data_IF_918431001178
#
_entry.id   IF_918431001178
#
_cell.length_a   1.000
_cell.length_b   1.000
_cell.length_c   1.000
_cell.angle_alpha   90.00
_cell.angle_beta   90.00
_cell.angle_gamma   90.00
#
_symmetry.space_group_name_H-M   'P 1'
#
loop_
_entity.id
_entity.type
_entity.pdbx_description
1 polymer ?
#
# COMPACT_ATOMS: atom_id res chain seq x y z
N UNK A 1 46.40 6.45 0.55
CA UNK A 1 46.87 6.51 2.05
C UNK A 1 46.44 7.96 2.81
N UNK A 2 45.04 8.59 2.89
CA UNK A 2 44.83 9.29 4.02
C UNK A 2 43.05 9.46 3.63
N UNK A 3 42.48 9.33 4.33
CA UNK A 3 41.09 9.89 4.94
C UNK A 3 40.24 8.67 5.57
N UNK A 4 40.51 8.30 7.54
CA UNK A 4 40.17 7.70 7.95
C UNK A 4 40.09 8.53 9.41
N UNK A 5 40.16 9.76 9.63
CA UNK A 5 40.57 10.32 10.83
C UNK A 5 39.34 11.70 11.08
N UNK A 6 38.62 11.57 10.18
CA UNK A 6 37.57 13.03 10.58
C UNK A 6 36.10 12.04 10.52
N UNK A 7 35.75 11.38 11.91
CA UNK A 7 34.51 11.11 12.31
C UNK A 7 34.40 10.58 13.76
N UNK A 8 35.72 11.05 14.46
CA UNK A 8 35.44 11.27 16.28
C UNK A 8 34.33 11.55 16.73
N UNK A 9 33.48 11.86 16.66
CA UNK A 9 32.12 11.79 17.18
C UNK A 9 31.88 11.14 18.01
N UNK A 10 32.19 11.58 19.25
CA UNK A 10 32.37 11.09 20.77
C UNK A 10 31.25 10.21 21.03
N UNK A 11 29.78 10.31 20.46
CA UNK A 11 28.57 9.38 20.17
C UNK A 11 28.96 8.43 19.17
N UNK A 12 30.06 8.17 19.02
CA UNK A 12 30.29 6.87 17.77
C UNK A 12 30.89 6.17 18.43
N UNK A 13 30.27 4.97 18.72
CA UNK A 13 30.57 3.77 19.31
C UNK A 13 31.30 2.85 18.24
N UNK A 14 31.36 3.34 17.45
CA UNK A 14 32.25 2.37 15.96
C UNK A 14 31.85 0.91 15.75
N UNK A 15 30.73 0.67 16.55
CA UNK A 15 29.98 -0.98 15.77
C UNK A 15 28.61 -0.67 15.24
N UNK A 16 28.63 0.51 14.66
CA UNK A 16 27.00 0.49 14.00
C UNK A 16 26.89 -0.14 13.20
N UNK A 17 27.83 -1.35 12.22
CA UNK A 17 27.92 -2.24 11.19
C UNK A 17 27.23 -3.02 11.94
N UNK A 18 27.60 -3.42 13.18
CA UNK A 18 27.48 -4.71 13.95
C UNK A 18 26.06 -4.25 14.13
N UNK A 19 25.26 -3.02 14.93
CA UNK A 19 24.04 -3.02 15.42
C UNK A 19 22.88 -3.12 13.78
N UNK A 20 23.34 -2.75 12.72
CA UNK A 20 22.44 -3.28 11.34
C UNK A 20 22.58 -4.81 11.20
N UNK A 21 23.85 -5.34 11.52
CA UNK A 21 23.86 -6.62 11.01
C UNK A 21 22.41 -7.65 12.10
N UNK A 22 22.81 -7.28 13.54
CA UNK A 22 21.66 -7.51 14.66
C UNK A 22 20.61 -7.39 14.33
N UNK A 23 19.99 -6.07 14.04
CA UNK A 23 18.63 -5.58 13.75
C UNK A 23 17.91 -6.39 12.30
N UNK A 24 18.73 -6.71 11.50
CA UNK A 24 18.30 -7.40 10.27
C UNK A 24 18.50 -8.87 10.30
N UNK A 25 19.05 -9.70 11.41
CA UNK A 25 19.47 -10.44 11.57
C UNK A 25 20.31 -11.70 10.62
N UNK A 26 21.11 -10.62 10.30
CA UNK A 26 22.26 -10.92 9.59
C UNK A 26 23.41 -11.62 10.36
N UNK A 27 23.72 -10.68 11.36
CA UNK A 27 24.63 -11.32 11.95
C UNK A 27 25.01 -12.78 12.49
N UNK A 28 25.84 -13.25 12.77
CA UNK A 28 25.84 -14.67 13.03
C UNK A 28 25.46 -15.07 15.05
N UNK A 29 25.72 -16.05 15.82
CA UNK A 29 25.34 -16.18 17.17
C UNK A 29 26.59 -15.37 17.88
N UNK A 30 27.53 -16.21 17.47
CA UNK A 30 28.63 -14.92 18.40
C UNK A 30 29.09 -13.62 18.00
N UNK A 31 28.84 -13.22 17.10
CA UNK A 31 28.88 -11.92 16.88
C UNK A 31 27.16 -10.86 17.24
N UNK A 32 26.37 -11.64 17.71
CA UNK A 32 25.11 -11.28 18.37
C UNK A 32 25.71 -11.10 19.71
N UNK A 33 26.12 -12.47 20.21
CA UNK A 33 26.77 -12.21 22.09
C UNK A 33 27.87 -11.51 21.85
N UNK A 34 28.44 -11.38 21.17
CA UNK A 34 29.47 -9.84 21.27
C UNK A 34 28.99 -8.57 21.29
N UNK A 35 27.79 -8.82 20.29
CA UNK A 35 27.02 -7.59 20.41
C UNK A 35 25.59 -6.85 21.95
N UNK A 36 25.60 -8.07 22.35
CA UNK A 36 24.66 -8.20 23.23
C UNK A 36 25.67 -7.57 24.73
N UNK A 37 26.80 -7.94 24.71
CA UNK A 37 27.72 -7.90 25.44
C UNK A 37 28.20 -6.52 25.67
N UNK A 38 28.23 -5.53 24.57
CA UNK A 38 28.85 -4.31 23.76
C UNK A 38 27.38 -3.35 24.55
N UNK A 39 26.23 -4.13 24.10
CA UNK A 39 24.75 -3.41 24.82
C UNK A 39 25.16 -3.11 26.00
N UNK A 40 25.65 -4.03 27.03
CA UNK A 40 25.36 -3.54 28.40
C UNK A 40 26.02 -2.63 29.08
N UNK A 41 27.80 -2.33 28.01
CA UNK A 41 28.28 -1.27 28.68
C UNK A 41 28.38 0.23 27.95
N UNK A 42 27.67 -0.08 26.20
CA UNK A 42 27.50 1.08 25.47
C UNK A 42 26.25 2.02 25.66
N UNK A 43 25.79 3.13 26.22
CA UNK A 43 24.62 4.01 26.14
C UNK A 43 23.98 4.61 25.23
N UNK A 44 25.33 4.98 24.45
CA UNK A 44 24.91 5.11 22.87
C UNK A 44 24.31 4.23 21.68
N UNK A 45 25.04 2.81 21.80
CA UNK A 45 24.70 2.23 21.32
C UNK A 45 23.21 1.07 21.52
N UNK A 46 22.49 1.52 23.22
CA UNK A 46 21.29 1.11 23.59
C UNK A 46 20.52 2.21 23.15
N UNK A 47 20.48 3.50 23.17
CA UNK A 47 19.71 4.89 22.67
C UNK A 47 19.18 4.58 21.21
N UNK A 48 20.16 4.36 20.13
CA UNK A 48 20.28 4.12 19.54
C UNK A 48 19.32 3.04 18.34
N UNK A 49 19.52 2.03 19.56
CA UNK A 49 18.64 0.03 19.23
C UNK A 49 17.14 0.86 19.48
N UNK A 50 16.96 1.92 20.89
CA UNK A 50 15.90 2.11 20.84
C UNK A 50 14.78 2.39 20.20
N UNK A 51 15.81 3.89 19.64
CA UNK A 51 15.14 4.93 18.83
C UNK A 51 14.65 4.00 17.49
N UNK A 52 15.51 2.87 17.15
CA UNK A 52 14.78 2.05 15.53
C UNK A 52 13.75 1.18 16.37
N UNK A 53 14.12 0.81 17.47
CA UNK A 53 12.65 0.34 18.29
C UNK A 53 10.96 0.85 17.83
N UNK A 54 11.32 2.38 18.50
CA UNK A 54 10.16 3.21 18.30
C UNK A 54 9.92 3.29 16.96
N UNK A 55 10.96 3.69 15.84
CA UNK A 55 10.33 3.51 14.69
C UNK A 55 9.75 2.28 13.79
N UNK A 56 9.77 1.04 14.56
CA UNK A 56 9.46 -0.13 14.14
C UNK A 56 7.88 -0.32 14.40
N UNK A 57 7.66 0.31 16.00
CA UNK A 57 6.35 0.31 16.48
C UNK A 57 5.23 1.20 15.49
N UNK A 58 5.80 2.69 15.52
CA UNK A 58 5.05 3.43 14.62
C UNK A 58 4.88 2.99 13.26
N UNK A 59 6.16 2.38 12.53
CA UNK A 59 5.29 1.43 11.09
C UNK A 59 4.54 0.40 11.35
N UNK A 60 4.76 -0.21 12.71
CA UNK A 60 3.66 -1.41 12.63
C UNK A 60 2.07 -0.92 13.14
N UNK A 61 1.73 0.49 13.17
CA UNK A 61 0.60 1.35 13.43
C UNK A 61 -0.20 1.66 12.34
N UNK A 62 1.12 1.84 10.90
CA UNK A 62 0.86 2.28 9.66
C UNK A 62 -0.02 1.04 8.92
N UNK A 63 -0.20 -0.02 9.99
CA UNK A 63 -1.11 -0.83 8.80
C UNK A 63 -2.28 -1.01 8.30
N UNK A 64 -2.31 -0.34 7.05
CA UNK A 64 -3.38 -0.16 5.85
C UNK A 64 -4.61 -1.41 6.32
N UNK A 65 -5.27 -0.84 6.52
CA UNK A 65 -6.24 -1.09 7.32
C UNK A 65 -7.02 -1.69 5.92
N UNK A 66 -6.55 -2.11 4.79
CA UNK A 66 -7.56 -2.41 3.76
C UNK A 66 -6.22 -3.12 2.86
N UNK A 67 -5.49 -4.03 3.57
CA UNK A 67 -4.67 -5.01 3.29
C UNK A 67 -5.58 -6.26 3.94
N UNK A 68 -5.99 -7.63 3.39
CA UNK A 68 -5.60 -8.70 4.36
C UNK A 68 -4.87 -9.10 5.12
N UNK A 69 -4.88 -8.89 6.31
CA UNK A 69 -3.54 -9.51 7.19
C UNK A 69 -3.25 -10.84 6.49
N UNK A 70 -2.49 -10.93 5.56
CA UNK A 70 -1.56 -11.93 5.44
C UNK A 70 -0.72 -12.10 6.60
N UNK A 71 -1.19 -12.88 7.29
CA UNK A 71 -0.24 -13.59 8.22
C UNK A 71 0.27 -14.41 7.81
N UNK A 72 1.46 -13.96 7.53
CA UNK A 72 2.52 -15.40 7.11
C UNK A 72 3.52 -16.20 8.69
N UNK A 73 2.32 -17.11 8.91
CA UNK A 73 2.22 -17.83 9.94
C UNK A 73 3.52 -18.72 8.92
N UNK A 74 4.42 -18.72 9.79
CA UNK A 74 5.66 -19.94 8.74
C UNK A 74 5.04 -20.93 9.77
N UNK A 75 4.60 -22.15 8.91
CA UNK A 75 4.47 -23.31 9.32
C UNK A 75 5.52 -24.20 10.26
N UNK A 76 5.52 -24.11 11.50
CA UNK A 76 6.98 -25.11 12.27
C UNK A 76 7.26 -26.53 11.43
N UNK A 77 6.35 -27.08 10.79
CA UNK A 77 5.98 -28.24 10.26
C UNK A 77 5.55 -28.50 9.06
N UNK A 78 6.97 -29.39 8.11
CA UNK A 78 6.21 -29.34 6.24
C UNK A 78 5.11 -30.19 6.26
N UNK A 79 4.83 -31.24 7.56
CA UNK A 79 3.67 -32.31 7.34
C UNK A 79 2.09 -31.87 7.39
N UNK A 80 2.00 -30.36 8.21
CA UNK A 80 0.84 -30.24 8.24
C UNK A 80 0.41 -29.09 7.05
N UNK A 81 1.41 -28.43 6.42
CA UNK A 81 0.84 -27.81 5.29
C UNK A 81 0.24 -28.66 4.34
N UNK A 82 1.10 -29.52 3.91
CA UNK A 82 0.41 -30.85 2.79
C UNK A 82 -0.62 -31.38 3.66
N UNK A 83 -1.27 -31.62 4.81
CA UNK A 83 -2.48 -32.37 5.13
C UNK A 83 -3.63 -31.09 4.79
N UNK A 84 -3.01 -29.56 5.04
CA UNK A 84 -4.01 -28.66 4.92
C UNK A 84 -4.60 -28.35 2.91
N UNK A 85 -3.38 -28.63 2.77
CA UNK A 85 -3.46 -28.22 0.91
C UNK A 85 -4.56 -29.28 0.78
N UNK A 86 -4.42 -30.50 1.16
CA UNK A 86 -5.62 -31.51 0.71
C UNK A 86 -6.83 -31.51 1.17
N UNK A 87 -6.58 -30.97 1.98
CA UNK A 87 -8.50 -30.41 3.21
C UNK A 87 -8.76 -29.53 1.80
N UNK A 88 -8.28 -28.56 1.13
CA UNK A 88 -9.23 -27.66 0.73
C UNK A 88 -8.98 -27.99 -0.69
N UNK A 89 -9.20 -29.29 -1.37
CA UNK A 89 -9.87 -29.72 -2.75
C UNK A 89 -10.86 -30.34 -2.36
N UNK A 90 -11.64 -30.04 -2.88
CA UNK A 90 -13.31 -30.35 -3.52
C UNK A 90 -13.52 -31.50 -3.71
N UNK A 91 -14.08 -32.73 -3.34
CA UNK A 91 -14.39 -34.03 -3.24
C UNK A 91 -14.27 -34.77 -4.60
N UNK A 92 -14.86 -33.84 -5.55
CA UNK A 92 -15.10 -33.87 -6.81
C UNK A 92 -13.53 -34.07 -7.37
N UNK A 93 -12.75 -33.63 -6.84
CA UNK A 93 -11.02 -33.47 -7.48
C UNK A 93 -10.11 -34.72 -7.30
N UNK A 94 -10.74 -36.14 -5.38
CA UNK A 94 -10.72 -37.00 -5.38
C UNK A 94 -10.41 -38.02 -6.31
N UNK A 95 -11.67 -38.11 -7.37
CA UNK A 95 -12.02 -39.20 -7.79
C UNK A 95 -11.06 -39.35 -9.43
N UNK A 96 -10.82 -37.97 -10.03
CA UNK A 96 -9.43 -37.59 -10.68
C UNK A 96 -7.86 -37.93 -10.48
N UNK A 97 -7.92 -37.45 -9.36
CA UNK A 97 -6.37 -37.72 -8.92
C UNK A 97 -5.99 -38.78 -9.33
N UNK A 98 -6.27 -39.93 -8.91
CA UNK A 98 -6.36 -41.51 -8.89
C UNK A 98 -5.68 -41.82 -9.90
N UNK A 99 -6.28 -41.43 -11.26
CA UNK A 99 -6.09 -41.32 -12.32
C UNK A 99 -5.10 -40.84 -13.33
N UNK A 100 -5.14 -39.68 -12.95
CA UNK A 100 -3.97 -38.68 -13.59
C UNK A 100 -2.44 -38.28 -12.76
N UNK A 101 -2.56 -38.50 -11.26
CA UNK A 101 -1.25 -38.83 -10.37
C UNK A 101 -0.39 -40.00 -10.79
N UNK A 102 -0.92 -40.72 -11.37
CA UNK A 102 -0.09 -42.04 -11.76
C UNK A 102 0.82 -42.14 -12.75
N UNK A 103 0.11 -41.26 -14.17
CA UNK A 103 0.49 -41.01 -15.33
C UNK A 103 1.36 -39.45 -15.28
N UNK A 104 1.17 -38.58 -14.66
CA UNK A 104 2.31 -37.97 -14.40
C UNK A 104 3.52 -38.26 -13.60
N UNK A 105 3.11 -39.00 -12.24
CA UNK A 105 4.52 -39.46 -11.71
C UNK A 105 4.97 -40.65 -12.44
N UNK A 106 4.72 -41.04 -13.52
CA UNK A 106 5.23 -42.47 -14.28
C UNK A 106 6.03 -41.64 -14.88
N UNK A 107 5.70 -40.51 -15.71
CA UNK A 107 5.91 -39.13 -16.89
C UNK A 107 7.99 -39.36 -16.11
N UNK A 108 7.10 -38.33 -15.06
CA UNK A 108 8.46 -38.25 -13.90
C UNK A 108 9.54 -38.95 -13.36
N UNK A 109 9.07 -40.03 -13.57
CA UNK A 109 9.63 -41.46 -13.18
C UNK A 109 10.49 -42.10 -14.49
N UNK A 110 9.90 -41.94 -15.43
CA UNK A 110 10.63 -42.48 -16.67
C UNK A 110 11.40 -41.13 -17.02
N UNK A 111 11.11 -40.21 -16.84
CA UNK A 111 12.42 -38.85 -17.59
C UNK A 111 13.47 -39.20 -16.68
N UNK A 112 13.33 -39.48 -15.42
CA UNK A 112 14.65 -39.46 -14.58
C UNK A 112 15.35 -41.15 -15.09
N UNK A 113 14.41 -42.06 -15.27
CA UNK A 113 15.61 -42.97 -15.41
C UNK A 113 15.86 -43.39 -17.21
N UNK A 114 16.37 -42.15 -17.72
CA UNK A 114 16.60 -42.83 -18.96
C UNK A 114 16.66 -43.82 -19.73
N UNK A 115 15.08 -44.39 -20.11
CA UNK A 115 14.40 -45.28 -20.56
C UNK A 115 14.14 -44.94 -22.24
N UNK A 116 15.30 -45.73 -23.34
CA UNK A 116 15.10 -45.14 -24.31
C UNK A 116 13.58 -46.12 -24.66
N UNK A 117 12.29 -45.21 -24.99
CA UNK A 117 10.97 -45.85 -24.84
C UNK A 117 11.01 -46.08 -26.47
N UNK A 118 11.18 -47.40 -26.84
CA UNK A 118 10.90 -47.79 -28.22
C UNK A 118 9.54 -48.31 -28.41
N UNK A 119 8.99 -47.34 -28.97
CA UNK A 119 7.39 -46.97 -29.04
C UNK A 119 7.47 -47.69 -30.13
N UNK A 120 6.87 -49.31 -29.73
CA UNK A 120 6.52 -50.17 -31.08
C UNK A 120 4.96 -50.20 -31.63
N UNK A 121 4.92 -49.02 -32.44
CA UNK A 121 3.46 -48.40 -33.09
C UNK A 121 3.96 -48.91 -34.53
N UNK A 122 3.08 -49.19 -35.29
CA UNK A 122 2.97 -49.28 -36.71
C UNK A 122 3.61 -48.67 -37.66
N UNK A 123 4.89 -48.68 -37.63
CA UNK A 123 5.78 -47.80 -38.60
C UNK A 123 5.81 -47.24 -40.24
N UNK A 124 4.96 -46.95 -40.16
CA UNK A 124 4.47 -46.42 -41.48
C UNK A 124 5.20 -45.59 -41.81
N UNK A 125 6.39 -45.78 -42.04
CA UNK A 125 7.54 -44.59 -42.86
C UNK A 125 7.16 -43.63 -43.44
N UNK A 126 6.70 -42.54 -43.00
CA UNK A 126 6.80 -41.52 -43.57
C UNK A 126 8.38 -40.70 -42.98
N UNK A 127 9.44 -41.06 -43.39
CA UNK A 127 11.24 -39.92 -42.56
C UNK A 127 9.93 -38.58 -41.95
N UNK A 128 9.62 -38.07 -41.32
CA UNK A 128 9.51 -36.72 -40.65
C UNK A 128 10.79 -36.39 -40.22
N UNK A 129 11.84 -36.10 -41.01
CA UNK A 129 12.92 -35.36 -40.66
C UNK A 129 13.06 -34.77 -39.51
N UNK A 130 14.01 -35.31 -38.45
CA UNK A 130 13.47 -35.01 -36.84
C UNK A 130 14.05 -33.54 -37.12
N UNK A 131 15.12 -32.99 -37.62
CA UNK A 131 15.33 -31.34 -37.64
C UNK A 131 13.53 -30.95 -38.48
N UNK A 132 13.02 -31.24 -39.20
CA UNK A 132 11.66 -30.39 -39.38
C UNK A 132 10.80 -30.15 -38.56
N UNK A 133 10.76 -31.10 -37.65
CA UNK A 133 9.95 -31.34 -36.13
C UNK A 133 10.39 -30.08 -35.09
N UNK A 134 11.73 -30.00 -35.04
CA UNK A 134 12.40 -29.48 -33.73
C UNK A 134 12.10 -27.86 -34.75
N UNK A 135 12.46 -27.15 -35.70
CA UNK A 135 12.59 -26.06 -36.39
C UNK A 135 10.88 -25.31 -36.20
N UNK A 136 9.51 -26.41 -36.20
CA UNK A 136 8.39 -26.03 -36.33
C UNK A 136 8.13 -25.87 -35.14
N UNK A 137 8.77 -26.71 -34.01
CA UNK A 137 8.57 -26.41 -32.60
C UNK A 137 8.97 -24.76 -32.20
N UNK A 138 10.35 -24.37 -32.76
CA UNK A 138 10.81 -23.35 -32.06
C UNK A 138 10.27 -22.19 -32.40
N UNK A 139 9.57 -22.18 -34.10
CA UNK A 139 9.03 -21.50 -34.41
C UNK A 139 7.35 -20.99 -34.10
N UNK A 140 6.70 -22.32 -33.43
CA UNK A 140 5.90 -22.09 -32.41
C UNK A 140 5.74 -21.54 -31.27
N UNK A 141 7.07 -21.59 -30.28
CA UNK A 141 6.98 -20.88 -29.39
C UNK A 141 7.69 -19.83 -29.62
N UNK A 142 7.88 -19.56 -30.29
CA UNK A 142 8.55 -17.59 -30.79
C UNK A 142 7.51 -16.79 -31.76
N UNK A 143 6.32 -17.64 -32.10
CA UNK A 143 5.28 -17.08 -32.09
C UNK A 143 4.28 -16.89 -31.11
N UNK A 144 4.14 -17.61 -30.26
CA UNK A 144 3.50 -17.99 -28.82
C UNK A 144 4.03 -16.56 -28.05
N UNK A 145 5.21 -16.69 -27.61
CA UNK A 145 6.03 -15.90 -26.63
C UNK A 145 5.97 -14.49 -27.68
N UNK A 146 5.96 -14.32 -28.62
CA UNK A 146 5.78 -12.79 -29.32
C UNK A 146 4.38 -12.54 -29.31
N UNK A 147 3.61 -12.95 -29.39
CA UNK A 147 1.71 -12.90 -28.93
C UNK A 147 1.81 -12.80 -27.49
N UNK A 148 2.05 -13.64 -26.37
CA UNK A 148 1.98 -13.36 -25.04
C UNK A 148 2.33 -12.39 -24.79
N UNK A 149 3.90 -11.55 -24.98
CA UNK A 149 4.45 -10.00 -24.99
C UNK A 149 3.65 -9.04 -25.46
N UNK A 150 2.85 -8.81 -26.57
CA UNK A 150 1.72 -8.15 -27.16
C UNK A 150 0.72 -8.16 -26.81
N UNK A 151 -0.07 -9.14 -25.66
CA UNK A 151 -1.27 -8.92 -25.13
C UNK A 151 -0.65 -8.39 -23.47
N UNK A 152 0.30 -8.78 -23.16
CA UNK A 152 0.88 -8.20 -21.90
C UNK A 152 1.06 -6.67 -21.93
N UNK A 153 1.68 -6.10 -23.08
CA UNK A 153 1.76 -4.96 -23.51
C UNK A 153 0.26 -4.23 -23.58
N UNK A 154 -0.58 -4.76 -23.97
CA UNK A 154 -1.67 -4.06 -24.24
C UNK A 154 -2.50 -4.20 -23.30
N UNK A 155 -2.44 -5.02 -22.43
CA UNK A 155 -3.35 -5.02 -20.62
C UNK A 155 -2.53 -4.08 -19.98
N UNK A 156 -1.30 -4.01 -19.68
CA UNK A 156 -0.61 -2.74 -19.30
C UNK A 156 -0.55 -1.61 -19.64
N UNK A 157 -0.90 -1.56 -21.17
CA UNK A 157 -1.50 0.13 -21.18
C UNK A 157 -2.79 0.51 -21.13
N UNK A 158 -4.07 -0.39 -21.35
CA UNK A 158 -5.26 -0.53 -20.57
C UNK A 158 -5.74 -0.28 -19.19
N UNK A 159 -4.76 -1.04 -18.26
CA UNK A 159 -4.67 -0.75 -16.85
C UNK A 159 -3.95 0.59 -16.72
N UNK A 160 -2.86 1.26 -17.33
CA UNK A 160 -2.50 2.74 -17.09
C UNK A 160 -3.71 3.38 -16.92
N UNK A 161 -4.29 3.04 -18.21
CA UNK A 161 -5.12 4.46 -18.74
C UNK A 161 -6.48 4.46 -17.67
N UNK A 162 -6.93 3.29 -17.59
CA UNK A 162 -8.24 3.24 -16.30
C UNK A 162 -7.03 3.94 -14.86
N UNK A 163 -6.23 3.58 -14.60
CA UNK A 163 -5.48 4.34 -13.33
C UNK A 163 -5.66 5.58 -13.15
N UNK A 164 -5.42 5.94 -14.69
CA UNK A 164 -4.93 7.68 -14.89
C UNK A 164 -6.45 8.18 -14.75
N UNK A 165 -7.15 7.54 -15.62
CA UNK A 165 -9.01 8.01 -15.63
C UNK A 165 -9.70 8.05 -14.44
N UNK A 166 -9.45 6.99 -13.26
CA UNK A 166 -9.77 7.24 -11.74
C UNK A 166 -9.02 8.20 -11.23
N UNK A 167 -7.58 8.32 -11.25
CA UNK A 167 -7.18 9.27 -10.80
C UNK A 167 -7.56 10.88 -10.72
N UNK A 168 -7.82 10.93 -12.34
CA UNK A 168 -8.03 12.47 -12.51
C UNK A 168 -9.87 12.47 -12.43
N UNK A 169 -10.72 11.68 -12.50
CA UNK A 169 -12.06 11.87 -11.51
C UNK A 169 -11.85 12.22 -10.30
N UNK A 170 -10.89 11.15 -9.03
CA UNK A 170 -11.02 11.48 -7.86
C UNK A 170 -10.45 13.06 -7.52
N UNK A 171 -9.28 13.55 -8.48
CA UNK A 171 -8.75 14.59 -7.95
C UNK A 171 -10.31 15.71 -8.71
N UNK A 172 -10.80 15.49 -9.59
CA UNK A 172 -12.03 16.49 -9.87
C UNK A 172 -13.62 16.42 -8.37
N UNK A 173 -13.74 15.34 -8.25
CA UNK A 173 -14.48 15.06 -7.03
C UNK A 173 -13.94 15.87 -5.85
N UNK A 174 -12.57 15.60 -5.10
CA UNK A 174 -11.71 16.58 -4.45
C UNK A 174 -12.20 17.73 -4.62
N UNK A 175 -11.91 18.44 -5.78
CA UNK A 175 -11.58 20.03 -6.19
C UNK A 175 -13.18 20.25 -6.23
N UNK A 176 -14.33 19.80 -6.36
CA UNK A 176 -15.75 20.02 -6.37
C UNK A 176 -15.90 19.85 -4.85
N UNK A 177 -15.28 18.85 -4.09
CA UNK A 177 -15.76 18.75 -2.78
C UNK A 177 -15.16 20.17 -1.94
N UNK A 178 -13.92 20.65 -2.47
CA UNK A 178 -13.34 21.75 -1.54
C UNK A 178 -13.83 22.98 -1.78
N UNK A 179 -14.43 22.86 -2.94
CA UNK A 179 -14.93 24.84 -3.60
C UNK A 179 -16.51 24.55 -3.09
N UNK A 180 -17.14 23.28 -2.62
CA UNK A 180 -18.45 23.35 -2.15
C UNK A 180 -18.25 23.47 -0.47
N UNK A 181 -17.40 23.36 -0.30
CA UNK A 181 -16.78 23.40 1.42
C UNK A 181 -16.62 25.04 1.41
N UNK A 182 -16.09 25.71 0.38
CA UNK A 182 -15.28 26.44 0.96
C UNK A 182 -17.17 28.01 0.55
N UNK A 183 -17.49 27.21 -0.27
CA UNK A 183 -18.95 28.10 -0.53
C UNK A 183 -19.62 27.74 0.64
N UNK A 184 -19.68 26.96 1.53
CA UNK A 184 -20.63 26.93 2.44
C UNK A 184 -20.37 27.44 3.92
N UNK A 185 -19.09 27.77 3.86
CA UNK A 185 -18.28 28.51 5.07
C UNK A 185 -18.39 29.59 4.96
N UNK A 186 -18.19 30.24 3.56
CA UNK A 186 -18.77 31.74 3.09
C UNK A 186 -20.08 32.21 3.47
N UNK A 187 -21.22 31.24 3.07
CA UNK A 187 -22.59 30.87 3.07
C UNK A 187 -23.03 31.29 4.77
N UNK A 188 -22.17 30.04 5.68
CA UNK A 188 -22.07 30.09 7.18
C UNK A 188 -21.93 31.91 7.72
N UNK A 189 -20.90 32.08 7.40
CA UNK A 189 -20.14 33.62 7.48
C UNK A 189 -20.95 35.00 7.43
N UNK A 190 -21.55 34.71 6.35
CA UNK A 190 -22.78 35.52 5.84
C UNK A 190 -24.27 35.49 6.88
N UNK A 191 -24.45 34.43 7.05
CA UNK A 191 -25.71 34.14 7.72
C UNK A 191 -25.29 34.72 9.42
N UNK A 192 -24.43 34.43 9.71
CA UNK A 192 -23.65 34.92 11.23
C UNK A 192 -23.96 36.59 11.18
N UNK A 193 -23.20 37.30 10.21
CA UNK A 193 -23.20 38.50 10.52
C UNK A 193 -24.36 39.19 9.81
N UNK A 194 -25.91 38.43 9.08
CA UNK A 194 -27.04 38.61 9.49
C UNK A 194 -27.54 38.74 10.42
N UNK A 195 -27.38 37.47 11.44
CA UNK A 195 -28.01 37.45 12.62
C UNK A 195 -27.22 38.42 13.80
N UNK A 196 -25.78 38.79 13.94
CA UNK A 196 -25.42 39.82 14.19
C UNK A 196 -26.18 41.13 14.15
N UNK A 197 -25.91 41.28 13.12
CA UNK A 197 -27.00 42.80 12.75
C UNK A 197 -28.51 42.91 13.09
N UNK A 198 -28.89 41.84 12.96
CA UNK A 198 -30.19 41.70 13.60
C UNK A 198 -30.41 41.70 14.87
N UNK A 199 -29.69 41.42 15.50
CA UNK A 199 -29.53 41.62 16.75
C UNK A 199 -28.94 42.89 17.53
N UNK A 200 -28.21 43.62 17.09
CA UNK A 200 -27.40 44.72 16.61
C UNK A 200 -28.82 46.07 16.47
N UNK A 201 -29.99 45.84 15.72
CA UNK A 201 -31.08 46.65 15.41
C UNK A 201 -31.90 46.52 16.32
N UNK A 202 -32.04 45.22 16.80
CA UNK A 202 -33.09 44.95 18.07
C UNK A 202 -32.72 45.94 19.70
N UNK A 203 -31.27 45.78 19.57
CA UNK A 203 -30.50 46.39 20.66
C UNK A 203 -30.70 48.05 20.79
N UNK A 204 -30.81 48.61 19.29
CA UNK A 204 -30.93 49.50 18.84
C UNK A 204 -32.07 50.75 18.59
N UNK A 205 -33.80 49.82 18.69
CA UNK A 205 -34.59 49.94 18.79
C UNK A 205 -34.87 50.35 20.58
N UNK A 206 -34.89 48.86 21.03
CA UNK A 206 -34.35 49.56 22.66
C UNK A 206 -34.35 50.61 23.10
N UNK A 207 -33.08 51.20 22.60
CA UNK A 207 -32.59 52.71 23.11
C UNK A 207 -33.46 53.91 22.34
N UNK A 208 -33.79 53.67 21.25
CA UNK A 208 -34.89 54.71 20.66
C UNK A 208 -36.19 55.33 21.00
N UNK A 209 -36.51 54.42 22.23
CA UNK A 209 -38.16 54.32 22.88
C UNK A 209 -38.15 55.33 23.84
N UNK A 210 -37.06 55.98 24.23
CA UNK A 210 -37.69 57.46 25.46
C UNK A 210 -37.46 58.89 25.06
N UNK A 211 -37.26 58.78 23.62
CA UNK A 211 -37.41 60.78 23.34
C UNK A 211 -39.09 60.88 22.28
N UNK A 212 -40.36 60.36 23.09
CA UNK A 212 -40.98 61.02 23.09
C UNK A 212 -41.05 62.21 23.73
N UNK A 213 -41.01 63.43 22.89
CA UNK A 213 -41.19 64.31 23.48
C UNK A 213 -42.54 64.96 23.85
N UNK A 214 -42.46 65.29 25.10
CA UNK A 214 -43.33 65.53 25.79
C UNK A 214 -44.76 66.51 25.50
N UNK A 215 -45.62 66.40 25.10
CA UNK A 215 -46.88 67.16 24.90
C UNK A 215 -46.88 68.43 25.94
N UNK A 216 -46.10 68.62 26.43
CA UNK A 216 -46.18 69.72 27.92
C UNK A 216 -45.91 71.35 27.27
N UNK A 217 -46.72 71.85 26.72
CA UNK A 217 -47.08 72.89 25.59
C UNK A 217 -46.13 74.36 26.66
N UNK A 218 -45.57 74.84 25.41
CA UNK A 218 -45.49 76.62 25.47
C UNK A 218 -45.81 77.05 23.84
N UNK A 219 -47.24 77.70 23.45
CA UNK A 219 -47.37 78.81 24.48
C UNK A 219 -46.72 79.61 24.07
N UNK A 220 -47.04 80.54 22.29
CA UNK A 220 -46.72 81.98 21.79
C UNK A 220 -45.07 81.99 21.74
N UNK A 221 -44.60 83.07 20.86
CA UNK A 221 -45.44 84.09 20.46
C UNK A 221 -44.98 84.84 18.92
N UNK A 222 -45.45 85.18 18.18
CA UNK A 222 -45.28 85.52 17.34
C UNK A 222 -44.16 86.88 16.97
N UNK A 223 -43.41 87.07 16.03
CA UNK A 223 -42.79 88.12 15.34
C UNK A 223 -42.65 88.53 14.12
N UNK A 224 -43.08 88.80 13.40
CA UNK A 224 -42.98 90.11 13.13
C UNK A 224 -42.04 90.95 12.70
N UNK A 225 -41.35 91.61 11.24
CA UNK A 225 -40.63 92.28 10.88
C UNK A 225 -39.44 91.26 9.98
N UNK A 226 -39.17 91.81 8.77
CA UNK A 226 -39.36 92.73 8.12
C UNK A 226 -38.56 92.70 6.72
#
# INVERSE_FOLDING_TARGET
>A
MLNSKLNDNPADCGRKDDLVAYLYQEASPAECESFESHLDSCGVCRDELQSFGRVRQELSTWQLGWLPQTSFELPQSPLQTVRGFFALFPLWARGVALTTAAAALLIVALSVAGTKILVNGPSTGAGTDSAQLESMVRDAVARDRAQMQQDFSAQLASLKQQLNEENEARMQAAQTQYNARIEAVQAGFRAQIRKSNKENQSIRSFFAMDDSPDPLGVGGVGGVGR
#
